data_IF_365894858647
#
_entry.id   IF_365894858647
#
_cell.length_a   1.000
_cell.length_b   1.000
_cell.length_c   1.000
_cell.angle_alpha   90.00
_cell.angle_beta   90.00
_cell.angle_gamma   90.00
#
_symmetry.space_group_name_H-M   'P 1'
#
loop_
_entity.id
_entity.type
_entity.pdbx_description
1 polymer ?
#
# COMPACT_ATOMS: atom_id res chain seq x y z
N UNK A 1 32.61 14.67 9.01
CA UNK A 1 31.36 13.76 9.39
C UNK A 1 30.14 14.93 9.27
N UNK A 2 29.03 14.55 8.35
CA UNK A 2 27.88 15.57 8.28
C UNK A 2 26.85 14.99 9.49
N UNK A 3 26.84 15.91 10.38
CA UNK A 3 26.04 16.01 10.94
C UNK A 3 24.44 15.83 10.92
N UNK A 4 23.80 14.72 10.59
CA UNK A 4 22.32 15.09 10.13
C UNK A 4 21.78 15.61 10.92
N UNK A 5 21.05 16.88 10.52
CA UNK A 5 19.94 17.48 11.61
C UNK A 5 18.68 16.87 11.76
N UNK A 6 18.49 16.07 13.02
CA UNK A 6 16.91 15.38 12.95
C UNK A 6 16.08 16.34 12.93
N UNK A 7 15.33 16.55 11.67
CA UNK A 7 13.85 17.36 11.67
C UNK A 7 12.76 16.22 12.84
N UNK A 8 12.44 17.21 13.57
CA UNK A 8 11.52 16.81 14.31
C UNK A 8 9.78 16.95 13.47
N UNK A 9 9.06 16.25 13.20
CA UNK A 9 7.69 16.04 12.41
C UNK A 9 7.35 16.42 13.36
N UNK A 10 6.25 17.38 14.38
CA UNK A 10 4.90 17.40 14.58
C UNK A 10 4.28 16.03 14.17
N UNK A 11 3.29 15.96 15.64
CA UNK A 11 2.35 14.82 15.82
C UNK A 11 1.06 14.63 14.51
N UNK A 12 0.63 16.18 14.80
CA UNK A 12 -0.34 16.91 13.82
C UNK A 12 -0.20 16.03 12.31
N UNK A 13 0.87 16.86 11.92
CA UNK A 13 1.30 16.24 10.48
C UNK A 13 1.51 14.75 10.30
N UNK A 14 1.94 14.72 10.84
CA UNK A 14 2.69 12.92 10.73
C UNK A 14 0.99 12.10 10.93
N UNK A 15 0.11 12.81 11.67
CA UNK A 15 -1.36 11.90 11.85
C UNK A 15 -2.18 12.24 10.60
N UNK A 16 -1.97 13.86 10.19
CA UNK A 16 -2.61 13.95 8.84
C UNK A 16 -1.88 12.71 7.60
N UNK A 17 -1.05 12.76 7.46
CA UNK A 17 0.06 12.34 6.29
C UNK A 17 -0.56 10.29 7.00
N UNK A 18 -0.24 9.70 7.86
CA UNK A 18 -0.91 8.65 7.81
C UNK A 18 -2.56 8.38 7.61
N UNK A 19 -3.17 9.64 7.76
CA UNK A 19 -4.45 9.21 7.34
C UNK A 19 -5.21 9.60 5.99
N UNK A 20 -4.15 10.46 5.22
CA UNK A 20 -4.19 10.39 3.70
C UNK A 20 -3.47 8.91 3.33
N UNK A 21 -2.84 8.07 3.46
CA UNK A 21 -2.22 7.53 3.01
C UNK A 21 -3.67 5.75 3.25
N UNK A 22 -3.99 6.01 4.76
CA UNK A 22 -5.00 4.87 5.20
C UNK A 22 -6.42 5.13 4.43
N UNK A 23 -6.72 6.12 4.48
CA UNK A 23 -8.01 6.79 4.58
C UNK A 23 -8.79 6.99 2.97
N UNK A 24 -7.68 7.87 2.01
CA UNK A 24 -7.54 8.79 0.97
C UNK A 24 -6.60 7.72 -0.14
N UNK A 25 -6.03 6.61 0.19
CA UNK A 25 -5.53 5.71 -0.51
C UNK A 25 -4.91 5.96 -1.44
N UNK A 26 -3.87 7.17 -1.22
CA UNK A 26 -2.46 8.18 -1.69
C UNK A 26 -1.40 7.45 -1.35
N UNK A 27 -0.84 7.35 -2.64
CA UNK A 27 0.29 6.44 -2.74
C UNK A 27 1.63 7.24 -1.86
N UNK A 28 2.28 6.51 -1.16
CA UNK A 28 3.43 6.80 -0.47
C UNK A 28 4.07 8.00 -0.59
N UNK A 29 4.77 7.68 -2.02
CA UNK A 29 5.46 8.61 -2.67
C UNK A 29 5.25 9.89 -2.83
N UNK A 30 3.77 10.34 -3.48
CA UNK A 30 3.50 11.49 -3.46
C UNK A 30 3.06 12.20 -1.83
N UNK A 31 2.92 11.25 -1.55
CA UNK A 31 2.80 11.97 -0.31
C UNK A 31 3.74 12.20 0.41
N UNK A 32 5.14 11.70 0.52
CA UNK A 32 6.32 12.21 0.71
C UNK A 32 6.74 13.15 0.15
N UNK A 33 6.47 13.51 -0.92
CA UNK A 33 6.79 14.73 -1.91
C UNK A 33 6.35 16.02 -1.52
N UNK A 34 5.01 15.53 -1.48
CA UNK A 34 4.04 17.09 -1.28
C UNK A 34 4.12 17.58 0.36
N UNK A 35 4.66 16.72 1.54
CA UNK A 35 5.13 16.73 2.59
C UNK A 35 6.68 16.82 3.06
N UNK A 36 7.57 16.63 1.88
CA UNK A 36 8.62 17.07 2.29
C UNK A 36 9.59 15.96 3.12
N UNK A 37 8.88 14.70 3.04
CA UNK A 37 9.27 13.74 4.14
C UNK A 37 9.68 12.17 3.81
N UNK A 38 10.75 11.73 4.14
CA UNK A 38 11.46 10.81 3.27
C UNK A 38 10.25 9.59 3.53
N UNK A 39 9.98 9.06 2.35
CA UNK A 39 9.42 7.34 2.68
C UNK A 39 9.49 6.33 3.51
N UNK A 40 10.79 6.86 3.24
CA UNK A 40 11.97 5.12 4.79
C UNK A 40 10.94 6.14 6.06
N UNK A 41 11.04 7.24 6.34
CA UNK A 41 10.04 7.46 7.80
C UNK A 41 8.56 7.14 7.90
N UNK A 42 7.95 7.60 6.58
CA UNK A 42 6.86 7.57 6.62
C UNK A 42 6.55 5.90 6.56
N UNK A 43 7.04 4.43 6.24
CA UNK A 43 7.08 3.70 6.44
C UNK A 43 7.29 2.66 7.93
N UNK A 44 8.15 3.55 8.46
CA UNK A 44 8.51 3.55 9.90
C UNK A 44 7.39 3.96 10.76
N UNK A 45 6.17 4.83 10.31
CA UNK A 45 5.89 5.05 11.16
C UNK A 45 4.25 4.44 10.98
N UNK A 46 4.23 3.80 9.76
CA UNK A 46 2.87 3.03 9.46
C UNK A 46 3.21 1.72 9.84
N UNK A 47 4.57 1.62 10.15
CA UNK A 47 4.57 0.15 10.86
C UNK A 47 4.44 0.05 12.41
N UNK A 48 5.00 1.36 13.31
CA UNK A 48 4.83 1.70 14.80
C UNK A 48 3.04 1.69 15.07
N UNK A 49 2.81 0.85 15.54
CA UNK A 49 1.71 0.74 15.55
C UNK A 49 0.57 -0.83 15.08
N UNK A 50 1.30 -1.71 13.97
CA UNK A 50 0.85 -2.54 13.53
C UNK A 50 1.78 -3.74 15.36
N UNK A 51 0.35 -3.74 15.83
CA UNK A 51 0.51 -5.34 16.91
C UNK A 51 0.77 -6.40 15.89
N UNK A 52 0.40 -6.78 14.77
CA UNK A 52 0.96 -8.34 14.23
C UNK A 52 1.62 -7.51 12.52
N UNK A 53 3.03 -7.65 12.80
CA UNK A 53 3.62 -7.03 11.46
C UNK A 53 3.35 -8.37 10.72
N UNK A 54 2.43 -8.11 9.76
CA UNK A 54 2.24 -9.61 8.66
C UNK A 54 3.52 -10.13 8.58
N UNK A 55 3.70 -11.34 8.41
CA UNK A 55 5.10 -12.15 7.28
C UNK A 55 4.74 -12.40 6.83
N UNK A 56 6.38 -12.21 6.13
CA UNK A 56 6.25 -12.23 4.94
C UNK A 56 5.76 -13.39 3.87
N UNK A 57 5.92 -14.72 4.59
CA UNK A 57 5.00 -15.48 4.41
C UNK A 57 3.44 -15.50 4.20
N UNK A 58 2.41 -14.59 5.26
CA UNK A 58 1.48 -14.53 4.87
C UNK A 58 1.02 -13.16 3.86
N UNK A 59 1.80 -12.70 3.29
CA UNK A 59 1.59 -11.36 2.39
C UNK A 59 2.03 -12.58 1.08
N UNK A 60 3.14 -13.12 0.89
CA UNK A 60 2.87 -14.21 -0.19
C UNK A 60 2.31 -14.94 -0.54
N UNK A 61 1.71 -15.66 0.48
CA UNK A 61 0.15 -16.13 0.26
C UNK A 61 -0.97 -15.65 0.13
N UNK A 62 -1.02 -14.13 0.59
CA UNK A 62 -2.54 -13.44 0.38
C UNK A 62 -2.23 -12.81 -1.47
N UNK A 63 -0.72 -12.93 -1.71
CA UNK A 63 -0.64 -12.20 -3.11
C UNK A 63 -0.62 -13.58 -4.27
N UNK A 64 -0.15 -14.69 -3.83
CA UNK A 64 -0.71 -15.95 -4.46
C UNK A 64 -2.55 -15.63 -4.63
N UNK A 65 -2.90 -16.12 -3.87
CA UNK A 65 -4.82 -16.27 -3.88
C UNK A 65 -4.99 -14.72 -4.38
N UNK A 66 -4.94 -13.78 -4.26
CA UNK A 66 -5.09 -12.82 -5.33
C UNK A 66 -4.90 -12.66 -6.90
N UNK A 67 -3.65 -13.41 -7.08
CA UNK A 67 -3.12 -13.63 -8.53
C UNK A 67 -3.97 -15.01 -9.15
N UNK A 68 -4.34 -15.95 -8.18
CA UNK A 68 -5.18 -16.80 -8.70
C UNK A 68 -6.73 -16.42 -8.91
N UNK A 69 -7.60 -15.53 -8.33
CA UNK A 69 -8.76 -14.73 -8.15
C UNK A 69 -8.82 -14.43 -9.38
N UNK A 70 -8.06 -13.49 -9.69
CA UNK A 70 -7.86 -12.34 -11.24
C UNK A 70 -7.77 -13.33 -11.94
N UNK A 71 -6.66 -14.45 -12.24
CA UNK A 71 -6.85 -15.88 -13.48
C UNK A 71 -8.40 -16.15 -13.82
N UNK A 72 -8.81 -16.89 -12.87
CA UNK A 72 -10.15 -17.39 -12.70
C UNK A 72 -11.59 -16.04 -13.03
N UNK A 73 -11.11 -15.17 -12.82
CA UNK A 73 -12.31 -13.92 -12.78
C UNK A 73 -11.73 -13.89 -14.41
N UNK A 74 -10.23 -13.74 -15.12
CA UNK A 74 -10.16 -13.36 -16.80
C UNK A 74 -11.15 -14.77 -17.34
N UNK A 75 -10.67 -16.18 -16.83
CA UNK A 75 -11.14 -17.19 -17.10
C UNK A 75 -12.86 -17.02 -17.48
N UNK A 76 -13.46 -16.76 -16.57
CA UNK A 76 -14.73 -16.68 -16.71
C UNK A 76 -15.81 -15.47 -17.81
N UNK A 77 -15.00 -14.52 -17.40
CA UNK A 77 -15.11 -13.38 -18.22
C UNK A 77 -14.92 -13.84 -20.00
N UNK A 78 -13.73 -14.21 -20.39
CA UNK A 78 -13.66 -14.64 -21.41
C UNK A 78 -14.42 -15.99 -22.14
N UNK A 79 -15.13 -16.85 -21.20
CA UNK A 79 -15.60 -17.72 -21.38
C UNK A 79 -17.31 -16.92 -21.75
N UNK A 80 -17.82 -16.20 -20.90
CA UNK A 80 -19.06 -15.21 -20.89
C UNK A 80 -18.83 -14.66 -22.45
N UNK A 81 -17.62 -13.74 -22.48
CA UNK A 81 -17.87 -12.98 -23.78
C UNK A 81 -17.85 -13.77 -25.13
N UNK A 82 -17.30 -15.22 -25.46
CA UNK A 82 -17.06 -16.05 -26.13
C UNK A 82 -18.32 -17.04 -26.73
N UNK A 83 -19.51 -17.04 -25.54
CA UNK A 83 -21.12 -17.45 -25.51
C UNK A 83 -21.88 -16.26 -26.08
N UNK A 84 -21.84 -15.05 -25.79
CA UNK A 84 -22.50 -13.59 -26.40
C UNK A 84 -21.65 -13.53 -27.43
N UNK A 85 -20.69 -13.76 -27.82
CA UNK A 85 -20.25 -13.77 -29.28
C UNK A 85 -21.12 -15.16 -30.47
N UNK A 86 -21.64 -16.02 -29.91
CA UNK A 86 -22.23 -17.58 -30.76
C UNK A 86 -23.56 -17.58 -30.25
N UNK A 87 -24.31 -16.27 -29.69
CA UNK A 87 -25.46 -16.22 -29.83
C UNK A 87 -25.94 -14.82 -30.80
#
# INVERSE_FOLDING_TARGET
MTTKKLHRISKEVKDQIIKRIKDDGIPVTQVAEEHGVSTASIYGWLTKGVSKNPSWLEFAKLKKGNKALLELVGEITMKLSATQKKS
#
